data_IF_210762457711
#
_entry.id   IF_210762457711
#
_cell.length_a   1.000
_cell.length_b   1.000
_cell.length_c   1.000
_cell.angle_alpha   90.00
_cell.angle_beta   90.00
_cell.angle_gamma   90.00
#
_symmetry.space_group_name_H-M   'P 1'
#
loop_
_entity.id
_entity.type
_entity.pdbx_description
1 polymer ?
#
# COMPACT_ATOMS: atom_id res chain seq x y z
N UNK A 1 -7.00 18.78 12.08
CA UNK A 1 -7.28 18.74 10.49
C UNK A 1 -5.30 18.97 9.97
N UNK A 2 -4.96 19.97 10.60
CA UNK A 2 -3.16 19.50 9.79
C UNK A 2 -2.76 18.57 10.48
N UNK A 3 -3.09 17.87 11.49
CA UNK A 3 -2.61 16.64 11.69
C UNK A 3 -2.64 15.51 10.56
N UNK A 4 -3.90 15.55 10.25
CA UNK A 4 -4.25 14.41 9.01
C UNK A 4 -3.51 14.28 7.65
N UNK A 5 -3.27 15.81 7.58
CA UNK A 5 -2.49 16.30 6.16
C UNK A 5 -0.96 16.26 6.16
N UNK A 6 -0.69 16.24 6.94
CA UNK A 6 0.66 16.14 7.56
C UNK A 6 0.79 14.49 7.81
N UNK A 7 0.46 13.85 8.31
CA UNK A 7 0.39 12.32 8.27
C UNK A 7 0.36 11.37 6.92
N UNK A 8 -1.06 12.40 6.37
CA UNK A 8 -0.94 11.68 4.55
C UNK A 8 0.48 11.97 3.75
N UNK A 9 0.81 13.12 3.88
CA UNK A 9 1.99 13.75 3.24
C UNK A 9 3.13 12.79 3.68
N UNK A 10 3.87 12.34 4.98
CA UNK A 10 4.47 11.82 5.32
C UNK A 10 4.91 10.06 4.77
N UNK A 11 3.59 9.37 5.03
CA UNK A 11 3.33 8.82 4.72
C UNK A 11 3.35 8.16 2.93
N UNK A 12 2.94 9.35 2.15
CA UNK A 12 3.10 9.57 0.49
C UNK A 12 4.52 9.57 0.13
N UNK A 13 5.42 10.22 0.82
CA UNK A 13 6.36 11.46 0.77
C UNK A 13 7.76 9.79 0.77
N UNK A 14 6.59 9.22 2.02
CA UNK A 14 7.88 7.57 2.25
C UNK A 14 8.32 7.04 1.43
N UNK A 15 6.97 6.67 0.44
CA UNK A 15 6.84 5.80 -0.84
C UNK A 15 7.86 6.25 -1.93
N UNK A 16 7.27 7.49 -2.22
CA UNK A 16 7.20 8.45 -3.31
C UNK A 16 9.12 8.64 -3.43
N UNK A 17 9.80 8.52 -2.03
CA UNK A 17 11.27 8.61 -1.94
C UNK A 17 11.94 7.36 -1.88
N UNK A 18 11.31 5.94 -1.76
CA UNK A 18 11.84 4.89 -1.40
C UNK A 18 12.65 4.75 -2.87
N UNK A 19 13.25 3.57 -2.75
CA UNK A 19 13.69 2.69 -4.03
C UNK A 19 12.67 1.67 -4.59
N UNK A 20 11.83 1.80 -3.98
CA UNK A 20 10.14 0.86 -4.72
C UNK A 20 9.48 1.57 -5.45
N UNK A 21 9.84 3.14 -5.83
CA UNK A 21 8.83 4.16 -6.22
C UNK A 21 8.86 4.21 -7.45
N UNK A 22 9.50 3.11 -8.30
CA UNK A 22 9.17 2.80 -9.53
C UNK A 22 8.26 1.52 -9.63
N UNK A 23 8.19 1.09 -8.82
CA UNK A 23 7.14 -0.43 -8.85
C UNK A 23 6.14 -0.18 -8.18
N UNK A 24 5.60 0.67 -7.71
CA UNK A 24 4.30 1.22 -7.28
C UNK A 24 3.56 2.02 -8.04
N UNK A 25 2.12 2.65 -7.78
CA UNK A 25 1.84 3.92 -8.47
C UNK A 25 1.04 3.90 -7.62
N UNK A 26 0.84 5.34 -6.92
CA UNK A 26 -0.08 5.22 -5.69
C UNK A 26 -1.21 6.79 -6.42
N UNK A 27 -2.89 6.12 -5.59
CA UNK A 27 -3.67 7.00 -6.61
C UNK A 27 -4.88 7.16 -5.40
N UNK A 28 -4.57 8.90 -5.32
CA UNK A 28 -5.26 9.22 -4.18
C UNK A 28 -6.53 9.43 -4.01
N UNK A 29 -7.21 8.94 -2.91
CA UNK A 29 -8.84 9.31 -3.03
C UNK A 29 -8.87 10.29 -2.77
N UNK A 30 -9.93 11.25 -3.04
CA UNK A 30 -10.22 12.68 -2.59
C UNK A 30 -10.71 12.60 -0.88
N UNK A 31 -11.62 11.76 -0.60
CA UNK A 31 -11.84 11.42 0.96
C UNK A 31 -10.50 11.50 1.69
N UNK A 32 -9.35 11.34 1.56
CA UNK A 32 -8.25 11.41 2.42
C UNK A 32 -8.22 10.51 3.64
N UNK A 33 -9.53 9.76 3.27
CA UNK A 33 -9.09 8.40 4.16
C UNK A 33 -8.50 7.37 3.61
N UNK A 34 -8.08 7.06 2.55
CA UNK A 34 -7.48 5.87 2.12
C UNK A 34 -6.85 6.39 0.91
N UNK A 35 -5.86 5.39 0.28
CA UNK A 35 -5.27 5.60 -1.28
C UNK A 35 -5.22 4.23 -1.84
N UNK A 36 -5.21 4.34 -3.36
CA UNK A 36 -5.05 2.79 -3.52
C UNK A 36 -3.44 2.68 -3.85
N UNK A 37 -2.90 1.82 -4.03
CA UNK A 37 -1.52 1.34 -4.60
C UNK A 37 -1.51 0.30 -5.58
N UNK A 38 -1.21 0.61 -6.63
CA UNK A 38 -0.97 -1.01 -7.18
C UNK A 38 0.97 -1.11 -7.33
N UNK A 39 0.80 -2.51 -7.11
CA UNK A 39 2.33 -2.95 -7.27
C UNK A 39 3.05 -3.65 -8.71
N UNK A 40 3.87 -3.22 -8.83
CA UNK A 40 3.74 -3.24 -10.09
C UNK A 40 5.12 -4.36 -9.75
N UNK A 41 4.70 -6.24 -10.26
CA UNK A 41 4.97 -7.26 -9.91
C UNK A 41 4.47 -8.42 -10.38
N UNK A 42 5.37 -9.17 -10.89
CA UNK A 42 5.58 -10.85 -11.66
C UNK A 42 4.20 -11.72 -10.56
N UNK A 43 4.64 -11.22 -9.14
CA UNK A 43 4.47 -12.23 -8.26
C UNK A 43 2.87 -12.57 -7.96
N UNK A 44 2.16 -12.95 -7.96
CA UNK A 44 0.41 -13.03 -7.62
C UNK A 44 0.27 -12.55 -6.31
N UNK A 45 -0.87 -12.03 -6.18
CA UNK A 45 -1.84 -11.36 -5.47
C UNK A 45 -1.23 -11.79 -4.19
N UNK A 46 -2.05 -13.11 -4.08
CA UNK A 46 -1.95 -13.69 -2.67
C UNK A 46 -0.55 -14.06 -1.91
N UNK A 47 0.63 -14.55 -3.14
CA UNK A 47 1.94 -14.36 -2.40
C UNK A 47 2.38 -13.10 -1.96
N UNK A 48 1.90 -11.93 -2.41
CA UNK A 48 2.07 -10.63 -1.86
C UNK A 48 1.26 -10.31 -0.40
N UNK A 49 0.51 -10.55 -0.54
CA UNK A 49 -0.84 -10.71 0.32
C UNK A 49 -0.24 -11.36 1.67
N UNK A 50 0.25 -13.09 1.57
CA UNK A 50 0.58 -13.36 2.64
C UNK A 50 2.29 -13.50 3.13
N UNK A 51 2.92 -12.96 2.28
CA UNK A 51 4.38 -12.75 2.55
C UNK A 51 4.38 -11.06 3.25
N UNK A 52 3.55 -10.23 3.37
CA UNK A 52 3.34 -9.03 3.80
C UNK A 52 2.79 -9.35 4.97
N UNK A 53 1.67 -10.30 5.55
CA UNK A 53 1.11 -10.69 6.40
C UNK A 53 2.16 -11.40 7.45
N UNK A 54 2.69 -11.92 6.95
CA UNK A 54 3.94 -12.62 7.83
C UNK A 54 5.04 -11.70 8.49
N UNK A 55 5.04 -10.54 7.54
CA UNK A 55 6.04 -9.09 8.33
C UNK A 55 4.82 -8.04 8.91
N UNK A 56 3.77 -8.54 9.42
CA UNK A 56 2.83 -8.21 10.46
C UNK A 56 2.33 -6.75 9.60
N UNK A 57 2.21 -7.08 8.32
CA UNK A 57 1.33 -5.87 6.76
C UNK A 57 0.24 -6.43 6.73
N UNK A 58 -0.84 -6.29 7.02
CA UNK A 58 -2.54 -7.15 6.46
C UNK A 58 -2.47 -5.70 4.96
N UNK A 59 -2.20 -6.50 4.35
CA UNK A 59 -2.86 -5.78 2.78
C UNK A 59 -4.08 -6.08 1.90
N UNK A 60 -5.29 -5.51 1.99
CA UNK A 60 -6.37 -5.41 1.68
C UNK A 60 -6.26 -5.34 -0.22
N UNK A 61 -6.50 -6.05 -0.32
CA UNK A 61 -6.37 -6.44 -2.58
C UNK A 61 -7.75 -5.58 -2.60
N UNK A 62 -7.73 -4.56 -3.65
CA UNK A 62 -9.38 -4.09 -4.53
C UNK A 62 -9.98 -5.35 -4.87
N UNK A 63 -9.68 -6.30 -5.36
CA UNK A 63 -10.43 -7.40 -6.30
C UNK A 63 -11.60 -7.96 -5.59
N UNK A 64 -10.93 -7.57 -3.34
CA UNK A 64 -12.21 -8.50 -2.76
C UNK A 64 -13.26 -7.77 -2.88
N UNK A 65 -13.45 -6.53 -3.15
CA UNK A 65 -14.54 -5.85 -3.81
C UNK A 65 -15.40 -5.87 -4.62
N UNK A 66 -14.75 -7.30 -6.18
CA UNK A 66 -15.81 -7.48 -6.66
C UNK A 66 -16.51 -8.95 -7.22
N UNK A 67 -17.04 -8.96 -7.32
CA UNK A 67 -17.84 -10.52 -7.77
C UNK A 67 -16.81 -10.97 -8.65
N UNK A 68 -16.51 -10.94 -9.58
CA UNK A 68 -15.46 -11.31 -10.36
C UNK A 68 -14.15 -10.83 -10.19
N UNK A 69 -13.50 -12.10 -9.29
CA UNK A 69 -12.31 -12.31 -8.94
C UNK A 69 -10.47 -12.36 -9.79
N UNK A 70 -11.18 -12.42 -10.71
CA UNK A 70 -10.61 -13.00 -12.00
C UNK A 70 -9.04 -12.14 -12.18
N UNK A 71 -9.21 -10.40 -12.24
CA UNK A 71 -7.84 -10.07 -12.30
C UNK A 71 -7.42 -9.81 -11.38
N UNK A 72 -6.03 -10.46 -11.09
CA UNK A 72 -4.79 -10.09 -10.37
C UNK A 72 -4.09 -8.77 -10.59
N UNK A 73 -4.80 -7.83 -10.21
CA UNK A 73 -4.11 -6.23 -10.80
C UNK A 73 -3.32 -6.04 -10.07
N UNK A 74 -2.99 -6.52 -8.50
CA UNK A 74 -1.75 -5.85 -7.62
C UNK A 74 -2.32 -4.37 -7.56
N UNK A 75 -3.44 -4.87 -6.98
CA UNK A 75 -3.70 -3.10 -6.76
C UNK A 75 -4.34 -3.40 -5.06
N UNK A 76 -4.08 -2.48 -4.30
CA UNK A 76 -4.58 -2.68 -2.60
C UNK A 76 -5.11 -1.19 -2.20
N UNK A 77 -6.02 -1.44 -1.32
CA UNK A 77 -6.76 -0.56 -0.47
C UNK A 77 -5.70 0.18 0.82
N UNK A 78 -5.39 0.78 0.91
CA UNK A 78 -4.19 1.53 1.90
C UNK A 78 -4.83 2.54 2.67
N UNK A 79 -5.22 2.56 4.18
CA UNK A 79 -5.89 3.46 5.23
C UNK A 79 -4.98 4.05 5.70
N UNK A 80 -4.69 5.17 5.53
CA UNK A 80 -3.86 6.18 6.62
C UNK A 80 -4.04 5.58 8.04
N UNK A 81 -5.18 5.38 8.40
CA UNK A 81 -5.21 5.70 9.90
C UNK A 81 -4.69 4.02 10.17
N UNK A 82 -4.28 2.91 9.34
CA UNK A 82 -3.53 1.40 9.91
C UNK A 82 -2.32 2.22 9.72
N UNK A 83 -1.60 2.97 9.09
CA UNK A 83 -0.02 3.14 8.86
C UNK A 83 -0.08 4.15 10.11
N UNK A 84 1.25 3.68 10.21
CA UNK A 84 2.05 4.78 11.54
C UNK A 84 2.66 5.23 11.03
N UNK A 85 3.01 6.36 10.24
CA UNK A 85 3.55 7.24 10.40
C UNK A 85 5.38 7.46 10.61
N UNK A 86 5.51 7.02 12.02
CA UNK A 86 6.46 7.26 12.46
C UNK A 86 7.20 5.56 12.44
N UNK A 87 7.06 4.74 11.76
CA UNK A 87 6.85 3.17 11.30
C UNK A 87 6.99 3.12 9.85
N UNK A 88 6.61 4.02 9.17
CA UNK A 88 6.87 4.21 7.49
C UNK A 88 7.49 3.30 7.25
N UNK A 89 8.91 3.90 7.22
CA UNK A 89 9.73 3.57 6.52
C UNK A 89 10.30 2.57 6.80
N UNK A 90 9.97 1.47 7.87
CA UNK A 90 10.03 0.40 8.29
C UNK A 90 9.14 -0.13 7.52
N UNK A 91 8.14 0.28 7.25
CA UNK A 91 6.57 -0.51 6.90
C UNK A 91 7.35 -0.74 5.16
N UNK A 92 7.95 0.27 4.03
CA UNK A 92 7.76 0.41 2.92
C UNK A 92 8.97 -0.30 2.88
N UNK A 93 10.23 -0.62 3.66
CA UNK A 93 11.51 -1.45 3.43
C UNK A 93 10.82 -3.15 3.64
N UNK A 94 9.51 -3.57 4.23
CA UNK A 94 9.09 -4.85 4.48
C UNK A 94 8.41 -4.96 3.07
N UNK A 95 7.59 -4.43 2.66
CA UNK A 95 6.74 -4.42 1.58
C UNK A 95 7.96 -4.62 0.39
N UNK A 96 8.95 -4.24 0.28
CA UNK A 96 10.32 -4.00 -0.79
C UNK A 96 10.70 -5.22 -1.00
N UNK A 97 10.91 -6.37 0.28
CA UNK A 97 10.90 -7.35 0.19
C UNK A 97 9.91 -8.61 0.27
N UNK A 98 8.24 -8.40 -0.19
CA UNK A 98 7.28 -8.78 -0.90
C UNK A 98 7.08 -8.35 -2.40
N UNK A 99 7.60 -7.77 -2.84
CA UNK A 99 7.74 -7.11 -3.85
C UNK A 99 8.74 -8.40 -5.26
#
# INVERSE_FOLDING_TARGET
>A
RNYYLKKQNTILNAFQTSSINNKIEIYNETTGVHFLMKIKSEKAEKDIINNAFSKGIKLSPLSQYYKNNEENNNIYVMNYSSLDSEKIELIVEKLKQCI
#
